data_IF_546344616207
#
_entry.id   IF_546344616207
#
_cell.length_a   1.000
_cell.length_b   1.000
_cell.length_c   1.000
_cell.angle_alpha   90.00
_cell.angle_beta   90.00
_cell.angle_gamma   90.00
#
_symmetry.space_group_name_H-M   'P 1'
#
loop_
_entity.id
_entity.type
_entity.pdbx_description
1 polymer ?
#
# COMPACT_ATOMS: atom_id res chain seq x y z
N UNK A 1 8.42 -26.32 -16.52
CA UNK A 1 9.46 -25.49 -15.54
C UNK A 1 9.13 -24.10 -15.33
N UNK A 2 7.96 -23.72 -14.39
CA UNK A 2 7.53 -22.73 -13.64
C UNK A 2 7.43 -22.52 -12.72
N UNK A 3 7.94 -22.96 -11.77
CA UNK A 3 7.63 -22.55 -10.05
C UNK A 3 8.36 -22.05 -8.89
N UNK A 4 9.97 -21.17 -9.91
CA UNK A 4 10.83 -20.46 -9.08
C UNK A 4 10.34 -19.31 -8.93
N UNK A 5 9.72 -18.65 -9.68
CA UNK A 5 9.58 -17.20 -9.47
C UNK A 5 8.57 -16.70 -8.57
N UNK A 6 7.57 -17.47 -7.85
CA UNK A 6 7.01 -16.90 -6.95
C UNK A 6 7.61 -16.71 -5.28
N UNK A 7 8.52 -17.30 -5.40
CA UNK A 7 8.33 -17.56 -3.71
C UNK A 7 9.46 -16.56 -3.59
N UNK A 8 10.52 -16.03 -4.58
CA UNK A 8 11.76 -14.81 -4.54
C UNK A 8 10.44 -13.46 -4.11
N UNK A 9 9.68 -13.32 -4.93
CA UNK A 9 8.50 -12.17 -4.80
C UNK A 9 7.82 -11.85 -3.29
N UNK A 10 8.11 -13.15 -2.94
CA UNK A 10 6.94 -12.97 -1.52
C UNK A 10 7.88 -12.18 -0.36
N UNK A 11 9.22 -13.12 -0.23
CA UNK A 11 10.41 -12.56 0.54
C UNK A 11 11.13 -11.33 0.25
N UNK A 12 10.92 -10.91 -0.79
CA UNK A 12 11.16 -9.09 -0.96
C UNK A 12 10.64 -7.99 -0.60
N UNK A 13 9.39 -8.67 -0.61
CA UNK A 13 7.96 -7.72 -0.19
C UNK A 13 8.04 -7.71 1.19
N UNK A 14 8.12 -8.41 1.74
CA UNK A 14 8.32 -8.35 3.35
C UNK A 14 9.85 -7.44 4.05
N UNK A 15 10.29 -7.54 3.40
CA UNK A 15 11.55 -6.49 3.77
C UNK A 15 11.96 -5.30 2.53
N UNK A 16 11.22 -4.92 2.00
CA UNK A 16 10.85 -3.45 1.45
C UNK A 16 9.51 -3.15 2.43
N UNK A 17 8.63 -3.53 3.39
CA UNK A 17 8.02 -3.09 4.18
C UNK A 17 7.92 -2.81 5.89
N UNK A 18 9.47 -3.78 5.93
CA UNK A 18 9.86 -3.39 7.17
C UNK A 18 10.81 -1.90 6.51
N UNK A 19 11.43 -2.03 5.99
CA UNK A 19 12.89 -1.24 5.71
C UNK A 19 12.19 0.44 5.63
N UNK A 20 10.18 0.64 4.71
CA UNK A 20 9.72 1.69 4.71
C UNK A 20 9.24 2.24 6.48
N UNK A 21 8.84 0.53 7.17
CA UNK A 21 8.35 1.19 8.75
C UNK A 21 9.56 1.88 9.05
N UNK A 22 11.25 1.12 9.03
CA UNK A 22 11.90 1.38 9.94
C UNK A 22 12.44 2.83 9.15
N UNK A 23 12.09 3.48 8.27
CA UNK A 23 12.78 4.89 7.56
C UNK A 23 11.56 5.77 8.25
N UNK A 24 10.60 6.17 8.10
CA UNK A 24 9.37 6.53 8.45
C UNK A 24 9.50 7.11 9.91
N UNK A 25 9.73 5.86 11.12
CA UNK A 25 9.93 6.44 12.74
C UNK A 25 10.82 7.44 13.05
N UNK A 26 12.19 7.42 12.27
CA UNK A 26 13.57 8.45 13.01
C UNK A 26 13.13 9.45 12.08
N UNK A 27 12.73 9.46 10.90
CA UNK A 27 12.34 10.77 9.99
C UNK A 27 11.53 11.89 10.75
N UNK A 28 10.00 11.33 11.05
CA UNK A 28 9.63 11.79 12.08
C UNK A 28 10.20 12.04 13.63
N UNK A 29 10.94 11.78 14.53
CA UNK A 29 11.29 11.93 15.60
C UNK A 29 12.08 12.89 15.31
N UNK A 30 13.14 12.99 14.35
CA UNK A 30 13.66 14.24 14.06
C UNK A 30 13.09 15.16 13.87
N UNK A 31 12.17 15.47 12.63
CA UNK A 31 11.52 16.38 12.56
C UNK A 31 10.98 17.35 13.92
N UNK A 32 10.25 16.40 15.02
CA UNK A 32 9.94 16.98 16.19
C UNK A 32 10.62 17.22 17.22
N UNK A 33 11.72 16.63 16.68
CA UNK A 33 12.97 17.05 18.06
C UNK A 33 13.30 18.42 17.56
N UNK A 34 13.67 18.65 16.85
CA UNK A 34 14.04 20.33 16.32
C UNK A 34 12.82 21.23 16.12
N UNK A 35 11.83 20.72 15.63
CA UNK A 35 10.18 21.61 16.06
C UNK A 35 10.07 21.92 17.32
N UNK A 36 10.70 20.90 18.60
CA UNK A 36 10.19 21.40 19.77
C UNK A 36 11.44 22.53 20.47
N UNK A 37 12.81 22.03 19.48
CA UNK A 37 13.99 22.99 19.96
C UNK A 37 13.57 24.64 19.44
N UNK A 38 13.02 24.22 18.71
CA UNK A 38 12.62 26.22 18.06
C UNK A 38 11.85 26.21 18.92
N UNK A 39 10.68 25.71 18.78
CA UNK A 39 9.48 26.20 19.64
C UNK A 39 10.05 26.67 21.05
N UNK A 40 10.80 25.73 22.00
CA UNK A 40 11.36 26.28 22.97
C UNK A 40 12.20 26.80 22.98
N UNK A 41 13.29 27.14 22.20
CA UNK A 41 14.20 28.11 22.68
C UNK A 41 13.31 29.52 21.97
N UNK A 42 12.16 29.65 21.23
CA UNK A 42 11.69 31.26 21.36
C UNK A 42 10.49 31.19 22.66
N UNK A 43 10.39 30.68 23.36
CA UNK A 43 9.70 30.57 25.20
C UNK A 43 11.05 31.02 25.81
N UNK A 44 11.89 30.47 26.06
CA UNK A 44 12.75 30.56 27.29
C UNK A 44 14.28 30.36 26.65
N UNK A 45 14.50 30.63 25.65
CA UNK A 45 15.99 30.42 25.06
C UNK A 45 16.33 29.66 25.29
N UNK A 46 17.75 29.29 25.35
CA UNK A 46 19.01 28.27 25.36
C UNK A 46 18.32 26.81 26.13
N UNK A 47 17.83 27.66 27.60
CA UNK A 47 17.11 26.02 28.55
C UNK A 47 16.17 25.93 27.91
N UNK A 48 15.16 26.68 26.98
CA UNK A 48 13.83 26.30 26.53
C UNK A 48 14.27 25.27 25.57
N UNK A 49 15.41 25.28 24.24
CA UNK A 49 15.49 24.41 23.79
C UNK A 49 15.68 22.83 23.92
N UNK A 50 16.56 22.53 25.08
CA UNK A 50 16.53 21.31 25.52
C UNK A 50 15.51 20.75 25.99
N UNK A 51 14.34 21.59 26.86
CA UNK A 51 13.41 20.98 27.15
C UNK A 51 12.23 20.68 26.49
N UNK A 52 12.46 21.77 25.33
CA UNK A 52 11.30 21.42 23.65
C UNK A 52 11.91 20.71 23.28
N UNK A 53 12.94 20.16 23.01
CA UNK A 53 14.08 19.17 22.55
C UNK A 53 12.86 17.77 22.74
N UNK A 54 13.60 17.91 24.32
CA UNK A 54 13.07 16.16 24.90
C UNK A 54 11.71 16.12 24.63
N UNK A 55 10.26 17.22 24.94
CA UNK A 55 8.85 17.59 24.77
C UNK A 55 8.97 16.63 22.66
N UNK A 56 9.19 17.80 22.06
CA UNK A 56 9.37 17.62 20.70
C UNK A 56 9.58 15.73 20.27
N UNK A 57 11.20 15.65 21.03
CA UNK A 57 11.08 14.56 20.38
C UNK A 57 10.42 13.19 21.25
N UNK A 58 9.69 13.27 22.80
CA UNK A 58 8.68 12.34 23.13
C UNK A 58 7.33 12.75 22.36
N UNK A 59 6.72 13.36 21.72
CA UNK A 59 5.54 13.63 21.16
C UNK A 59 5.72 12.99 19.03
N UNK A 60 7.23 13.24 18.75
CA UNK A 60 7.50 12.85 17.56
C UNK A 60 8.05 11.16 17.65
N UNK A 61 8.06 10.35 18.54
CA UNK A 61 8.33 8.98 18.95
C UNK A 61 6.39 8.51 19.39
N UNK A 62 5.86 9.33 20.04
CA UNK A 62 4.21 8.93 20.07
C UNK A 62 3.93 9.15 18.49
N UNK A 63 4.03 9.94 17.77
CA UNK A 63 3.27 9.98 16.81
C UNK A 63 3.62 9.38 15.72
N UNK A 64 5.08 9.08 15.74
CA UNK A 64 5.48 8.47 14.47
C UNK A 64 5.21 6.76 15.21
N UNK A 65 4.87 6.31 15.99
CA UNK A 65 5.32 4.97 16.20
C UNK A 65 3.64 4.77 16.04
N UNK A 66 2.62 5.90 16.24
CA UNK A 66 0.91 5.77 15.62
C UNK A 66 0.88 5.77 14.08
N UNK A 67 2.11 6.31 13.35
CA UNK A 67 1.78 6.23 11.90
C UNK A 67 1.95 5.59 11.72
N UNK A 68 3.29 4.55 11.96
CA UNK A 68 3.70 3.12 11.83
C UNK A 68 2.46 2.31 11.90
N UNK A 69 2.08 2.22 13.09
CA UNK A 69 0.54 0.93 13.39
C UNK A 69 -0.26 1.82 12.42
N UNK A 70 -1.03 2.82 12.39
CA UNK A 70 -1.57 3.10 11.12
C UNK A 70 -0.85 2.23 9.28
N UNK A 71 -0.09 2.72 9.18
CA UNK A 71 0.46 1.99 7.79
C UNK A 71 0.38 0.56 8.08
N UNK A 72 0.93 -0.53 9.28
CA UNK A 72 1.08 -1.76 9.23
C UNK A 72 -0.46 -2.16 8.81
N UNK A 73 -1.42 -1.68 9.98
CA UNK A 73 -3.19 -1.51 9.71
C UNK A 73 -3.57 -1.64 8.47
N UNK A 74 -2.79 -0.58 7.65
CA UNK A 74 -3.67 -0.40 6.47
C UNK A 74 -3.26 -1.45 5.29
N UNK A 75 -1.99 -1.84 5.53
CA UNK A 75 -1.01 -2.93 4.66
C UNK A 75 -2.11 -4.53 5.21
N UNK A 76 -2.31 -4.39 6.10
CA UNK A 76 -3.14 -6.28 6.55
C UNK A 76 -4.50 -5.73 5.71
N UNK A 77 -5.21 -4.73 5.48
CA UNK A 77 -6.48 -4.90 4.70
C UNK A 77 -6.19 -4.62 3.85
N UNK A 78 -5.20 -4.14 3.33
CA UNK A 78 -4.92 -4.55 1.88
C UNK A 78 -4.67 -6.18 1.37
N UNK A 79 -3.88 -6.50 2.15
CA UNK A 79 -3.16 -7.78 2.17
C UNK A 79 -4.88 -8.87 2.27
N UNK A 80 -5.80 -8.91 2.95
CA UNK A 80 -6.91 -9.64 3.02
C UNK A 80 -8.20 -9.35 2.06
N UNK A 81 -7.60 -7.97 1.38
CA UNK A 81 -8.87 -7.88 0.04
C UNK A 81 -8.70 -8.83 -0.96
N UNK A 82 -10.14 -9.67 -1.20
CA UNK A 82 -10.04 -10.67 -2.08
C UNK A 82 -9.14 -9.90 -3.60
N UNK A 83 -8.50 -10.83 -4.18
CA UNK A 83 -7.77 -10.53 -5.51
C UNK A 83 -9.12 -9.98 -6.32
N UNK A 84 -8.74 -8.31 -6.48
CA UNK A 84 -9.48 -8.17 -7.41
C UNK A 84 -9.49 -8.74 -8.81
N UNK A 85 -11.16 -8.98 -9.17
CA UNK A 85 -10.98 -9.72 -10.63
C UNK A 85 -10.73 -8.77 -11.53
N UNK A 86 -9.91 -9.34 -12.28
CA UNK A 86 -9.34 -9.17 -13.20
C UNK A 86 -10.16 -8.90 -14.42
N UNK A 87 -9.69 -7.64 -14.93
CA UNK A 87 -10.98 -7.28 -16.11
C UNK A 87 -10.96 -8.48 -16.60
N UNK A 88 -11.95 -9.09 -16.99
CA UNK A 88 -12.13 -10.06 -18.30
C UNK A 88 -11.77 -10.06 -19.47
N UNK A 89 -10.28 -10.43 -19.98
CA UNK A 89 -9.80 -10.30 -21.17
C UNK A 89 -9.96 -11.62 -21.85
N UNK A 90 -11.16 -11.57 -22.75
CA UNK A 90 -11.36 -12.68 -23.69
C UNK A 90 -9.93 -13.44 -24.03
N UNK A 91 -9.66 -14.43 -24.63
CA UNK A 91 -8.94 -14.80 -25.94
C UNK A 91 -8.83 -14.62 -27.22
N UNK A 92 -8.13 -14.48 -27.72
CA UNK A 92 -7.93 -14.32 -29.45
C UNK A 92 -9.77 -15.27 -30.25
N UNK A 93 -8.88 -16.23 -29.43
CA UNK A 93 -10.86 -17.60 -30.08
C UNK A 93 -11.70 -17.26 -29.80
N UNK A 94 -11.84 -16.35 -28.64
CA UNK A 94 -13.37 -16.04 -28.58
C UNK A 94 -13.83 -14.75 -28.85
N UNK A 95 -12.99 -13.79 -29.40
CA UNK A 95 -13.71 -12.65 -29.97
C UNK A 95 -13.85 -13.27 -31.27
N UNK A 96 -12.99 -14.07 -31.50
CA UNK A 96 -13.39 -14.24 -33.26
C UNK A 96 -14.09 -15.55 -33.61
N UNK A 97 -15.00 -16.24 -32.28
CA UNK A 97 -15.71 -16.83 -32.31
C UNK A 97 -17.12 -16.61 -32.15
N UNK A 98 -18.07 -16.73 -33.53
CA UNK A 98 -19.35 -15.99 -33.36
C UNK A 98 -19.97 -16.39 -32.05
N UNK A 99 -21.02 -15.56 -31.80
CA UNK A 99 -21.95 -15.62 -30.40
C UNK A 99 -22.86 -16.72 -30.73
N UNK A 100 -22.92 -17.51 -29.95
CA UNK A 100 -23.89 -18.57 -30.32
C UNK A 100 -25.76 -17.64 -30.12
N UNK A 101 -25.74 -16.90 -29.83
CA UNK A 101 -27.05 -16.06 -30.38
C UNK A 101 -27.13 -16.00 -31.84
N UNK A 102 -26.55 -15.55 -32.31
CA UNK A 102 -26.09 -15.17 -33.67
C UNK A 102 -26.46 -16.86 -34.73
N UNK A 103 -26.17 -17.68 -33.98
CA UNK A 103 -26.30 -19.18 -34.72
C UNK A 103 -28.29 -19.51 -34.66
N UNK A 104 -28.61 -19.23 -33.91
CA UNK A 104 -30.07 -19.15 -33.40
C UNK A 104 -31.17 -18.51 -34.49
N UNK A 105 -30.43 -17.23 -34.73
CA UNK A 105 -31.43 -16.90 -35.37
C UNK A 105 -31.06 -17.19 -37.23
N UNK A 106 -29.83 -17.84 -37.47
CA UNK A 106 -29.93 -17.93 -38.94
C UNK A 106 -30.63 -19.57 -39.21
N UNK A 107 -30.42 -20.82 -38.00
CA UNK A 107 -31.08 -21.97 -37.93
C UNK A 107 -32.51 -21.78 -38.24
N UNK A 108 -33.57 -20.40 -37.87
CA UNK A 108 -34.55 -20.18 -37.98
C UNK A 108 -35.08 -19.48 -39.24
N UNK A 109 -34.54 -19.43 -40.09
CA UNK A 109 -34.05 -18.66 -41.69
C UNK A 109 -34.36 -20.04 -42.74
N UNK A 110 -33.90 -21.11 -42.74
CA UNK A 110 -33.75 -22.40 -43.55
C UNK A 110 -35.46 -22.97 -43.51
N UNK A 111 -35.93 -22.83 -44.14
CA UNK A 111 -37.28 -23.72 -44.44
C UNK A 111 -37.01 -24.75 -44.76
N UNK A 112 -37.40 -25.88 -43.68
CA UNK A 112 -37.34 -27.73 -44.15
C UNK A 112 -38.21 -27.46 -45.80
N UNK A 113 -37.07 -27.83 -47.02
CA UNK A 113 -38.01 -28.76 -48.31
C UNK A 113 -38.28 -29.82 -47.52
#
# INVERSE_FOLDING_TARGET
MSGANDASQSGNSELGRWLAIASELPCAEIAFLFAGQVVGQSISGVQGSVTGGLIGALLGFLIGAYSVYLSVRSYERSSQSPPVRKPYMPSMEEILREPDFLKSKEQEREPRE
#
